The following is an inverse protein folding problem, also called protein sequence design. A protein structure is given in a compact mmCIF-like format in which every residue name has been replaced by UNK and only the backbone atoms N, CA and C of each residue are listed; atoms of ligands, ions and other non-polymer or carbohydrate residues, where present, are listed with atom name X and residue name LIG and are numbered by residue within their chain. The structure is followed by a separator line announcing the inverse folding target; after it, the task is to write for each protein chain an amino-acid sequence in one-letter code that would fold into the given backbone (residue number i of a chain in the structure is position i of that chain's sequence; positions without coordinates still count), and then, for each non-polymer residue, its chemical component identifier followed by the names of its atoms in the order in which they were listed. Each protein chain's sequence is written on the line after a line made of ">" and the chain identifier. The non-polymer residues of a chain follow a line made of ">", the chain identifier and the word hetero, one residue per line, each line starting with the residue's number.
data_IF_281724559675
#
_entry.id   IF_281724559675
#
_cell.length_a   1.000
_cell.length_b   1.000
_cell.length_c   1.000
_cell.angle_alpha   90.00
_cell.angle_beta   90.00
_cell.angle_gamma   90.00
#
_symmetry.space_group_name_H-M   'P 1'
#
loop_
_entity.id
_entity.type
_entity.pdbx_description
1 polymer ?
#
# COMPACT_ATOMS: atom_id res chain seq x y z
N UNK A 1 -36.43 -6.54 19.48
CA UNK A 1 -37.18 -5.19 19.98
C UNK A 1 -36.33 -4.68 21.30
N UNK A 2 -35.29 -3.61 20.93
CA UNK A 2 -33.35 -3.96 21.64
C UNK A 2 -33.72 -2.76 22.42
N UNK A 3 -34.35 -3.30 23.55
CA UNK A 3 -34.15 -2.05 25.43
C UNK A 3 -32.72 -2.27 25.56
N UNK A 4 -32.61 -1.27 25.22
CA UNK A 4 -31.17 -0.12 25.47
C UNK A 4 -32.16 0.71 26.76
N UNK A 5 -32.00 -0.04 28.10
CA UNK A 5 -32.20 0.63 29.17
C UNK A 5 -30.78 0.72 29.90
N UNK A 6 -30.73 2.27 29.74
CA UNK A 6 -28.90 2.42 30.78
C UNK A 6 -29.37 1.81 32.37
N UNK A 7 -28.21 0.61 32.67
CA UNK A 7 -29.01 -0.08 33.83
C UNK A 7 -28.82 1.00 35.59
N UNK A 8 -29.67 1.73 35.03
CA UNK A 8 -29.68 2.82 36.30
C UNK A 8 -30.94 2.30 36.93
N UNK A 9 -32.08 1.70 36.35
CA UNK A 9 -33.29 2.06 37.08
C UNK A 9 -33.93 0.86 36.85
N UNK A 10 -33.75 -0.01 37.60
CA UNK A 10 -34.74 -1.43 37.56
C UNK A 10 -34.78 -1.78 39.18
N UNK A 11 -36.24 -1.90 39.23
CA UNK A 11 -36.82 -2.11 40.65
C UNK A 11 -36.52 -3.38 40.66
N UNK A 12 -35.87 -4.00 41.94
CA UNK A 12 -36.07 -5.31 42.05
C UNK A 12 -36.88 -6.34 42.31
N UNK A 13 -38.19 -5.69 42.62
CA UNK A 13 -39.22 -6.21 42.82
C UNK A 13 -40.03 -6.97 41.52
N UNK A 14 -39.37 -5.81 40.13
CA UNK A 14 -39.75 -6.20 38.62
C UNK A 14 -39.40 -7.83 38.16
N UNK A 15 -38.29 -7.52 38.12
CA UNK A 15 -37.20 -8.54 38.35
C UNK A 15 -37.17 -10.44 39.22
N UNK A 16 -37.25 -9.99 40.22
CA UNK A 16 -37.33 -10.93 42.05
C UNK A 16 -38.52 -11.29 42.58
N UNK A 17 -39.57 -10.45 42.32
CA UNK A 17 -40.86 -10.64 42.95
C UNK A 17 -40.51 -10.59 44.38
N UNK A 18 -41.44 -11.74 45.13
CA UNK A 18 -41.47 -11.58 46.48
C UNK A 18 -40.45 -11.32 47.52
N UNK A 19 -39.55 -12.40 46.64
CA UNK A 19 -38.00 -12.90 47.37
C UNK A 19 -36.93 -11.47 47.37
N UNK A 20 -37.83 -10.08 47.01
CA UNK A 20 -36.59 -8.82 46.27
C UNK A 20 -35.97 -8.54 47.47
N UNK A 21 -36.29 -8.47 48.65
CA UNK A 21 -35.94 -8.57 49.80
C UNK A 21 -35.19 -9.30 50.29
N UNK A 22 -35.28 -10.39 49.98
CA UNK A 22 -33.75 -11.47 50.43
C UNK A 22 -32.53 -10.86 49.78
N UNK A 23 -32.40 -10.35 49.07
CA UNK A 23 -31.15 -10.31 47.45
C UNK A 23 -30.65 -8.67 47.96
N UNK A 24 -29.70 -8.53 47.75
CA UNK A 24 -29.07 -7.15 47.81
C UNK A 24 -27.77 -7.27 46.43
N UNK A 25 -28.28 -6.19 45.85
CA UNK A 25 -27.41 -5.70 44.41
C UNK A 25 -25.79 -5.22 44.50
N UNK A 26 -25.18 -6.27 44.12
CA UNK A 26 -24.12 -5.53 44.08
C UNK A 26 -23.46 -4.58 43.34
N UNK A 27 -22.96 -3.66 43.68
CA UNK A 27 -22.65 -2.50 43.07
C UNK A 27 -21.68 -2.86 42.26
N UNK A 28 -20.59 -3.66 42.03
CA UNK A 28 -19.49 -3.46 41.66
C UNK A 28 -19.78 -3.53 40.01
N UNK A 29 -18.40 -3.32 39.75
CA UNK A 29 -18.48 -3.10 37.64
C UNK A 29 -17.46 -3.91 37.63
N UNK A 30 -17.82 -4.70 36.29
CA UNK A 30 -16.87 -5.33 35.67
C UNK A 30 -15.52 -4.40 35.10
N UNK A 31 -14.42 -4.65 35.25
CA UNK A 31 -12.93 -4.31 34.52
C UNK A 31 -13.13 -4.12 32.93
N UNK A 32 -12.40 -2.89 32.36
CA UNK A 32 -12.81 -2.65 31.37
C UNK A 32 -12.23 -3.52 30.14
N UNK A 33 -11.15 -4.00 30.72
CA UNK A 33 -10.56 -5.66 29.96
C UNK A 33 -11.25 -6.65 30.00
N UNK A 34 -12.31 -6.91 30.37
CA UNK A 34 -13.27 -7.32 30.63
C UNK A 34 -14.52 -7.43 28.92
N UNK A 35 -15.34 -5.88 29.32
CA UNK A 35 -15.40 -5.52 28.22
C UNK A 35 -14.82 -5.02 26.82
N UNK A 36 -14.04 -4.62 26.97
CA UNK A 36 -12.66 -5.19 25.26
C UNK A 36 -12.28 -6.73 25.19
N UNK A 37 -12.28 -7.43 26.31
CA UNK A 37 -11.50 -8.61 25.96
C UNK A 37 -12.96 -9.74 25.02
N UNK A 38 -14.24 -9.04 25.85
CA UNK A 38 -15.30 -9.89 25.28
C UNK A 38 -16.17 -9.85 23.98
N UNK A 39 -15.21 -9.28 23.20
CA UNK A 39 -15.57 -8.53 22.23
C UNK A 39 -15.91 -9.66 20.99
N UNK A 40 -14.94 -10.58 21.14
CA UNK A 40 -15.39 -11.78 20.06
C UNK A 40 -16.49 -12.22 20.35
N UNK A 41 -17.03 -12.37 21.34
CA UNK A 41 -18.46 -12.89 21.29
C UNK A 41 -19.56 -11.66 21.54
N UNK A 42 -19.55 -10.45 21.99
CA UNK A 42 -20.39 -9.73 21.68
C UNK A 42 -20.53 -8.42 20.23
N UNK A 43 -19.38 -8.78 19.86
CA UNK A 43 -19.46 -8.31 18.20
C UNK A 43 -19.26 -9.27 17.05
N UNK A 44 -18.48 -9.89 17.03
CA UNK A 44 -17.94 -11.01 16.37
C UNK A 44 -19.40 -12.40 16.40
N UNK A 45 -19.62 -13.17 17.62
CA UNK A 45 -20.58 -14.25 17.21
C UNK A 45 -21.43 -13.31 17.01
N UNK A 46 -21.96 -11.89 17.38
CA UNK A 46 -23.47 -11.63 17.79
C UNK A 46 -24.13 -10.89 16.62
N UNK A 47 -23.18 -11.04 15.32
CA UNK A 47 -23.08 -10.32 14.36
C UNK A 47 -23.45 -11.61 13.39
N UNK A 48 -24.51 -11.53 11.98
CA UNK A 48 -24.79 -12.42 11.14
C UNK A 48 -23.88 -12.36 9.82
N UNK A 49 -23.48 -11.34 10.04
CA UNK A 49 -22.99 -10.93 8.87
C UNK A 49 -21.49 -11.96 8.86
N UNK A 50 -20.96 -12.44 9.64
CA UNK A 50 -19.61 -12.91 9.79
C UNK A 50 -19.71 -14.47 9.89
N UNK A 51 -21.01 -15.20 9.96
CA UNK A 51 -21.55 -16.29 9.82
C UNK A 51 -20.74 -17.31 10.66
N UNK A 52 -20.64 -16.88 11.80
CA UNK A 52 -19.59 -17.41 12.20
C UNK A 52 -18.43 -18.20 12.72
N UNK A 53 -17.54 -16.86 11.52
CA UNK A 53 -16.23 -16.90 11.34
C UNK A 53 -15.21 -16.41 12.40
N UNK A 54 -14.79 -16.85 12.96
CA UNK A 54 -13.54 -16.11 13.61
C UNK A 54 -12.61 -14.93 12.93
N UNK A 55 -12.17 -13.99 13.74
CA UNK A 55 -10.81 -13.40 13.37
C UNK A 55 -9.61 -14.06 12.71
N UNK A 56 -9.82 -13.70 11.82
CA UNK A 56 -8.34 -14.49 11.16
C UNK A 56 -6.86 -13.43 11.94
N UNK A 57 -7.35 -12.57 11.90
CA UNK A 57 -6.30 -11.95 12.74
C UNK A 57 -6.35 -10.64 13.72
N UNK A 58 -5.75 -10.37 14.83
CA UNK A 58 -5.61 -9.38 15.43
C UNK A 58 -4.68 -8.67 15.64
N UNK A 59 -4.82 -7.34 15.42
CA UNK A 59 -3.68 -6.33 15.27
C UNK A 59 -3.85 -5.07 15.74
N UNK A 60 -2.96 -5.13 16.90
CA UNK A 60 -2.78 -3.77 18.12
C UNK A 60 -1.15 -3.69 18.21
N UNK A 61 -0.77 -2.17 18.78
CA UNK A 61 0.11 -2.07 19.99
C UNK A 61 0.61 -3.44 20.70
N UNK A 62 2.12 -3.51 20.99
CA UNK A 62 2.94 -4.35 21.87
C UNK A 62 2.51 -4.42 23.16
N UNK A 63 1.69 -2.78 23.46
CA UNK A 63 1.26 -3.23 25.40
C UNK A 63 0.00 -4.22 25.37
N UNK A 64 -0.59 -4.44 23.76
CA UNK A 64 -1.84 -5.51 24.08
C UNK A 64 -1.57 -6.57 24.73
N UNK A 65 -0.05 -7.02 24.06
CA UNK A 65 0.43 -8.79 24.53
C UNK A 65 -0.45 -8.95 26.38
N UNK A 66 -0.63 -7.55 27.36
CA UNK A 66 -0.74 -7.56 28.80
C UNK A 66 -2.21 -7.27 29.06
N UNK A 67 -2.46 -6.74 28.25
CA UNK A 67 -4.18 -6.04 27.70
C UNK A 67 -5.10 -6.54 27.09
N UNK A 68 -5.67 -6.40 26.13
CA UNK A 68 -6.89 -6.85 25.12
C UNK A 68 -6.61 -8.12 24.44
N UNK A 69 -5.21 -8.56 24.75
CA UNK A 69 -4.78 -9.62 23.39
C UNK A 69 -5.53 -10.99 24.51
N UNK A 70 -4.55 -10.61 25.95
CA UNK A 70 -4.74 -11.58 27.34
C UNK A 70 -5.93 -12.00 27.68
N UNK A 71 -6.76 -10.72 27.50
CA UNK A 71 -8.16 -10.75 28.12
C UNK A 71 -9.09 -11.63 27.40
N UNK A 72 -8.96 -11.39 26.06
CA UNK A 72 -9.67 -11.75 24.69
C UNK A 72 -9.50 -13.52 24.76
N UNK A 73 -8.23 -13.61 24.80
CA UNK A 73 -7.86 -15.14 25.11
C UNK A 73 -8.46 -15.70 25.89
N UNK A 74 -7.95 -15.15 27.64
CA UNK A 74 -8.49 -15.95 28.43
C UNK A 74 -10.03 -15.97 28.45
N UNK A 75 -11.00 -15.07 28.39
CA UNK A 75 -12.25 -14.77 28.03
C UNK A 75 -12.89 -16.13 26.72
N UNK A 76 -12.41 -15.97 25.32
CA UNK A 76 -12.67 -16.67 24.53
C UNK A 76 -12.34 -18.26 25.20
N UNK A 77 -11.10 -18.62 25.76
CA UNK A 77 -11.20 -20.17 26.49
C UNK A 77 -11.66 -20.29 27.16
N UNK A 78 -12.43 -19.51 28.00
CA UNK A 78 -13.11 -19.85 29.01
C UNK A 78 -14.60 -19.91 28.96
N UNK A 79 -15.07 -19.38 27.33
CA UNK A 79 -16.42 -19.57 26.95
C UNK A 79 -16.55 -20.87 26.10
N UNK A 80 -15.65 -20.89 25.28
CA UNK A 80 -15.41 -21.80 24.20
C UNK A 80 -14.47 -22.08 23.94
N UNK A 81 -13.48 -22.91 24.73
CA UNK A 81 -12.15 -23.46 24.85
C UNK A 81 -11.42 -23.39 23.82
N UNK A 82 -11.22 -22.27 23.05
CA UNK A 82 -10.57 -21.85 21.82
C UNK A 82 -10.06 -20.28 21.89
N UNK A 83 -9.11 -20.14 21.27
CA UNK A 83 -8.49 -18.24 20.65
C UNK A 83 -9.36 -17.93 19.86
N UNK A 84 -10.04 -16.71 20.00
CA UNK A 84 -10.67 -15.27 19.78
C UNK A 84 -10.20 -15.04 18.09
N UNK A 85 -9.32 -15.25 17.49
CA UNK A 85 -8.39 -14.98 16.38
C UNK A 85 -7.32 -16.14 15.78
N UNK A 86 -7.14 -16.15 14.69
CA UNK A 86 -6.16 -17.13 13.83
C UNK A 86 -4.83 -16.91 14.36
N UNK A 87 -4.21 -15.52 14.01
CA UNK A 87 -2.96 -14.86 14.36
C UNK A 87 -3.02 -13.76 15.14
N UNK A 88 -2.03 -13.46 15.48
CA UNK A 88 -1.69 -11.83 16.31
C UNK A 88 -1.10 -11.08 15.27
N UNK A 89 -0.93 -10.23 14.92
CA UNK A 89 0.06 -9.22 14.36
C UNK A 89 0.30 -7.68 15.51
N UNK A 90 2.04 -7.43 16.00
CA UNK A 90 1.91 -6.48 16.89
C UNK A 90 2.84 -5.52 16.08
N UNK A 91 2.43 -4.52 16.56
CA UNK A 91 3.30 -3.58 15.79
C UNK A 91 3.93 -2.50 17.00
N UNK A 92 4.92 -1.53 17.03
CA UNK A 92 5.27 -0.79 18.01
C UNK A 92 4.81 0.73 18.07
N UNK A 93 5.50 1.33 18.99
CA UNK A 93 5.14 2.75 18.74
C UNK A 93 5.19 3.49 18.40
N UNK A 94 4.42 4.33 17.89
CA UNK A 94 5.25 6.08 17.37
C UNK A 94 5.88 6.92 18.43
N UNK A 95 6.65 7.18 18.03
CA UNK A 95 8.03 7.89 18.75
C UNK A 95 8.43 9.72 18.41
N UNK A 96 9.25 10.24 18.47
CA UNK A 96 9.15 11.60 17.65
C UNK A 96 11.09 11.27 17.42
N UNK A 97 10.87 12.44 15.81
CA UNK A 97 12.38 11.89 15.45
C UNK A 97 13.36 11.59 16.03
N UNK A 98 13.20 11.50 17.42
CA UNK A 98 14.61 11.52 18.57
C UNK A 98 14.85 10.29 18.99
N UNK A 99 13.64 9.37 18.91
CA UNK A 99 12.81 7.73 19.34
C UNK A 99 12.29 8.22 21.12
N UNK A 100 11.90 9.40 21.33
CA UNK A 100 11.06 9.84 22.80
C UNK A 100 9.92 9.70 22.78
N UNK A 101 9.62 9.23 23.28
CA UNK A 101 7.93 9.16 23.57
C UNK A 101 7.21 10.13 23.26
N UNK A 102 6.35 10.32 23.07
CA UNK A 102 5.11 11.84 22.28
C UNK A 102 4.48 11.86 23.64
N UNK A 103 4.64 13.23 23.95
CA UNK A 103 3.32 14.00 24.68
C UNK A 103 2.96 15.66 24.57
N UNK A 104 2.31 15.93 25.04
CA UNK A 104 1.61 17.42 24.87
C UNK A 104 1.98 18.10 25.47
N UNK A 105 2.97 17.40 26.88
CA UNK A 105 3.40 18.21 27.54
C UNK A 105 4.89 19.13 27.17
N UNK A 106 5.66 17.84 26.10
CA UNK A 106 7.00 18.11 25.65
C UNK A 106 6.88 19.06 24.63
N UNK A 107 5.95 18.90 23.42
CA UNK A 107 5.55 19.25 22.45
C UNK A 107 5.49 18.87 21.14
N UNK A 108 6.26 17.53 21.36
CA UNK A 108 6.69 16.46 20.39
C UNK A 108 5.74 15.68 19.79
N UNK A 109 4.64 16.29 19.92
CA UNK A 109 3.40 15.15 19.34
C UNK A 109 3.14 15.68 17.95
N UNK A 110 3.34 14.61 16.86
CA UNK A 110 2.60 14.80 15.26
C UNK A 110 0.95 14.28 15.05
N UNK A 111 0.36 15.25 15.08
CA UNK A 111 -1.31 14.99 14.80
C UNK A 111 -1.52 13.83 13.67
N UNK A 112 -2.27 12.86 13.31
CA UNK A 112 -2.31 12.13 12.03
C UNK A 112 -3.19 13.51 11.36
N UNK A 113 -3.67 14.15 11.86
CA UNK A 113 -5.09 15.37 10.91
C UNK A 113 -4.50 16.32 10.36
N UNK A 114 -3.22 17.14 10.95
CA UNK A 114 -2.49 17.78 10.72
C UNK A 114 -1.71 17.42 9.39
N UNK A 115 -1.26 16.16 9.38
CA UNK A 115 -0.13 15.65 8.71
C UNK A 115 -1.36 14.98 7.17
N UNK A 116 -2.18 14.98 7.58
CA UNK A 116 -3.26 14.60 6.47
C UNK A 116 -3.77 16.38 5.58
N UNK A 117 -3.77 16.72 6.27
CA UNK A 117 -4.29 18.18 5.95
C UNK A 117 -2.88 18.83 5.42
N UNK A 118 -1.71 18.56 5.78
CA UNK A 118 -0.75 19.46 4.92
C UNK A 118 -0.22 18.76 3.69
N UNK A 119 -0.17 17.53 3.87
CA UNK A 119 0.25 16.40 2.98
C UNK A 119 -0.44 15.13 2.29
N UNK A 120 -1.84 15.09 2.61
CA UNK A 120 -2.86 14.15 2.42
C UNK A 120 -2.86 12.92 2.97
N UNK A 121 -3.80 12.25 2.93
CA UNK A 121 -3.91 10.78 3.75
C UNK A 121 -2.93 9.72 3.33
N UNK A 122 -2.71 9.62 1.64
CA UNK A 122 -1.66 8.34 0.58
C UNK A 122 -0.13 9.08 1.58
N UNK A 123 0.14 10.00 1.76
CA UNK A 123 1.46 10.56 2.15
C UNK A 123 2.01 9.90 3.44
N UNK A 124 0.67 10.11 4.84
CA UNK A 124 0.76 9.54 5.67
C UNK A 124 0.75 8.02 5.59
N UNK A 125 -0.24 7.42 5.18
CA UNK A 125 -0.27 5.90 4.86
C UNK A 125 1.21 5.54 4.19
N UNK A 126 1.85 5.79 2.92
CA UNK A 126 2.84 5.59 2.86
C UNK A 126 4.37 5.38 3.76
N UNK A 127 4.20 6.78 4.49
CA UNK A 127 5.15 6.89 5.79
C UNK A 127 4.84 5.33 6.38
N UNK A 128 3.54 5.30 7.08
CA UNK A 128 3.29 4.04 7.89
C UNK A 128 3.86 2.73 7.37
N UNK A 129 3.64 2.88 5.78
CA UNK A 129 4.14 1.47 5.17
C UNK A 129 5.62 1.47 5.14
N UNK A 130 6.05 2.72 4.79
CA UNK A 130 7.80 2.69 4.79
C UNK A 130 8.41 2.33 5.87
N UNK A 131 7.93 2.14 6.59
CA UNK A 131 8.47 1.68 8.15
C UNK A 131 8.50 0.19 8.43
N UNK A 132 9.78 -0.23 9.46
CA UNK A 132 9.22 -1.34 10.46
C UNK A 132 8.91 -1.43 11.24
N UNK A 133 7.18 -1.98 11.07
CA UNK A 133 6.76 -1.51 12.61
C UNK A 133 6.78 -2.61 13.09
N UNK A 134 7.96 -3.84 13.65
CA UNK A 134 8.11 -4.77 14.61
C UNK A 134 8.51 -3.66 15.57
N UNK A 135 9.40 -2.80 15.33
CA UNK A 135 9.67 -1.71 16.20
C UNK A 135 9.09 -0.32 16.35
N UNK A 136 10.24 0.65 17.33
CA UNK A 136 9.27 1.96 17.40
C UNK A 136 9.51 2.83 15.69
N UNK A 137 8.13 3.21 15.61
CA UNK A 137 8.13 4.11 14.66
C UNK A 137 8.32 5.50 14.43
N UNK A 138 9.51 6.31 14.39
CA UNK A 138 9.89 7.39 14.13
C UNK A 138 8.81 8.18 13.16
N UNK A 139 8.47 9.53 14.23
CA UNK A 139 7.99 10.86 13.16
C UNK A 139 8.78 11.82 13.40
N UNK A 140 8.86 12.56 11.78
CA UNK A 140 9.12 13.70 12.05
C UNK A 140 8.93 14.53 10.99
N UNK A 141 8.75 16.02 10.63
CA UNK A 141 8.69 16.84 9.49
C UNK A 141 9.62 16.13 8.48
N UNK A 142 10.43 16.07 8.99
CA UNK A 142 11.79 15.25 7.77
C UNK A 142 11.21 13.97 7.08
N UNK A 143 11.17 13.01 8.31
CA UNK A 143 10.89 11.94 7.84
C UNK A 143 9.29 12.19 6.80
N UNK A 144 8.45 12.69 6.99
CA UNK A 144 6.95 13.31 6.34
C UNK A 144 7.86 13.52 4.93
N UNK A 145 8.68 14.60 4.80
CA UNK A 145 9.08 14.93 3.80
C UNK A 145 9.61 13.89 2.74
N UNK A 146 10.37 13.51 2.78
CA UNK A 146 11.15 11.66 2.33
C UNK A 146 9.76 11.33 2.00
N UNK A 147 8.85 10.75 2.61
CA UNK A 147 7.79 9.70 1.98
C UNK A 147 6.88 10.95 1.56
N UNK A 148 6.88 11.97 1.04
CA UNK A 148 6.24 12.65 0.09
C UNK A 148 6.68 13.02 -1.24
N UNK A 149 8.59 12.83 -0.97
CA UNK A 149 9.52 12.82 -2.36
C UNK A 149 9.32 11.17 -2.84
N UNK A 150 8.94 10.47 -2.01
CA UNK A 150 8.86 8.96 -2.53
C UNK A 150 7.67 8.99 -3.19
N UNK A 151 6.40 9.27 -2.51
CA UNK A 151 5.21 9.66 -3.15
C UNK A 151 4.79 10.01 -4.46
N UNK A 152 6.15 11.38 -4.27
CA UNK A 152 5.87 12.59 -5.68
C UNK A 152 6.45 11.13 -6.98
N UNK A 153 7.64 10.81 -6.37
CA UNK A 153 8.05 9.93 -7.29
C UNK A 153 7.23 8.76 -8.10
N UNK A 154 6.83 7.69 -7.19
CA UNK A 154 5.69 7.29 -8.04
C UNK A 154 4.43 7.59 -8.74
N UNK A 155 3.48 8.85 -8.34
CA UNK A 155 2.74 9.12 -9.04
C UNK A 155 3.49 9.77 -10.31
N UNK A 156 4.60 10.59 -10.25
CA UNK A 156 5.09 11.00 -11.92
C UNK A 156 5.34 9.56 -12.67
N UNK A 157 5.56 8.44 -12.46
CA UNK A 157 5.83 7.30 -13.45
C UNK A 157 4.32 7.38 -13.45
N UNK A 158 3.12 7.33 -12.48
CA UNK A 158 2.05 6.95 -13.09
C UNK A 158 1.85 7.71 -14.05
N UNK A 159 1.86 8.86 -13.76
CA UNK A 159 1.73 10.00 -15.06
C UNK A 159 2.17 10.28 -15.98
N UNK A 160 3.94 9.61 -16.49
CA UNK A 160 4.27 9.68 -17.52
C UNK A 160 3.56 8.28 -18.40
N UNK A 161 3.25 7.29 -18.07
CA UNK A 161 2.62 6.05 -18.16
C UNK A 161 1.38 6.26 -18.85
N UNK A 162 0.23 6.69 -18.17
CA UNK A 162 -0.96 7.59 -18.78
C UNK A 162 -0.73 8.69 -19.60
N UNK A 163 0.34 10.17 -19.34
CA UNK A 163 0.43 10.64 -20.29
C UNK A 163 0.21 9.73 -21.78
N UNK A 164 1.31 8.77 -22.10
CA UNK A 164 1.40 7.87 -22.90
C UNK A 164 0.59 6.72 -23.74
N UNK A 165 -0.77 7.00 -23.29
CA UNK A 165 -1.21 6.23 -23.73
C UNK A 165 -2.62 7.09 -23.88
N UNK A 166 -2.36 8.19 -24.17
CA UNK A 166 -3.54 8.99 -24.68
C UNK A 166 -3.78 8.41 -26.17
N UNK A 167 -4.90 7.98 -26.64
CA UNK A 167 -5.65 7.76 -27.50
C UNK A 167 -5.20 6.51 -28.05
N UNK A 168 -4.96 5.09 -27.23
CA UNK A 168 -4.55 4.26 -26.84
C UNK A 168 -6.06 3.31 -26.84
N UNK A 169 -6.16 2.60 -27.81
CA UNK A 169 -7.26 1.66 -27.25
C UNK A 169 -6.97 0.34 -27.09
N UNK A 170 -6.96 -0.54 -25.75
CA UNK A 170 -6.50 -1.52 -25.70
C UNK A 170 -7.23 -2.88 -26.27
N UNK A 171 -8.38 -2.44 -27.34
CA UNK A 171 -8.79 -3.36 -27.40
C UNK A 171 -8.81 -3.68 -29.09
N UNK A 172 -7.93 -2.76 -29.76
CA UNK A 172 -7.78 -2.32 -31.11
C UNK A 172 -6.12 -2.70 -30.97
N UNK A 173 -5.72 -2.08 -30.40
CA UNK A 173 -4.29 -1.03 -30.66
C UNK A 173 -3.09 -2.15 -29.77
N UNK A 174 -3.76 -3.37 -28.76
CA UNK A 174 -2.39 -3.98 -28.53
C UNK A 174 -1.88 -4.89 -29.30
N UNK A 175 -0.66 -4.52 -29.10
CA UNK A 175 0.95 -5.65 -29.76
C UNK A 175 0.60 -7.46 -29.14
N UNK A 176 1.00 -8.51 -29.98
CA UNK A 176 0.91 -9.40 -29.34
C UNK A 176 2.51 -9.64 -29.27
N UNK A 177 2.69 -10.07 -27.46
CA UNK A 177 4.26 -10.20 -27.21
C UNK A 177 5.03 -10.74 -28.32
N UNK A 178 4.87 -11.65 -28.98
CA UNK A 178 5.75 -12.32 -30.35
C UNK A 178 6.08 -11.02 -31.15
N UNK A 179 5.33 -10.43 -31.43
CA UNK A 179 5.59 -8.79 -32.20
C UNK A 179 6.04 -7.61 -31.69
N UNK A 180 6.21 -7.40 -30.49
CA UNK A 180 6.24 -6.48 -29.32
C UNK A 180 8.16 -6.48 -29.75
N UNK A 181 8.62 -4.92 -29.97
CA UNK A 181 10.10 -4.91 -29.41
C UNK A 181 10.11 -5.28 -28.18
N UNK A 182 11.55 -6.26 -28.09
CA UNK A 182 11.70 -6.87 -26.97
C UNK A 182 12.25 -5.78 -25.82
N UNK A 183 12.53 -4.40 -26.08
CA UNK A 183 13.00 -3.97 -25.25
C UNK A 183 11.25 -3.83 -24.43
N UNK A 184 10.37 -3.58 -24.89
CA UNK A 184 9.13 -3.83 -24.28
C UNK A 184 8.49 -4.38 -23.74
N UNK A 185 8.84 -5.81 -23.85
CA UNK A 185 8.63 -6.94 -23.52
C UNK A 185 9.35 -7.11 -21.89
N UNK A 186 10.81 -6.97 -22.25
CA UNK A 186 11.64 -6.61 -21.25
C UNK A 186 11.41 -5.91 -19.63
N UNK A 187 10.60 -4.58 -20.08
CA UNK A 187 9.51 -3.64 -19.15
C UNK A 187 8.47 -4.49 -18.64
N UNK A 188 8.04 -5.09 -19.23
CA UNK A 188 6.76 -5.88 -18.71
C UNK A 188 6.90 -7.41 -18.21
N UNK A 189 8.30 -7.70 -18.46
CA UNK A 189 8.86 -9.11 -17.64
C UNK A 189 9.36 -8.02 -15.90
N UNK A 190 10.09 -7.14 -16.15
CA UNK A 190 10.15 -6.52 -14.91
C UNK A 190 9.24 -5.83 -14.35
N UNK A 191 8.18 -5.46 -14.76
CA UNK A 191 6.63 -5.76 -14.22
C UNK A 191 6.31 -6.95 -13.34
N UNK A 192 6.32 -8.10 -14.03
CA UNK A 192 5.83 -9.48 -13.74
C UNK A 192 7.07 -9.68 -12.36
N UNK A 193 8.32 -9.41 -12.45
CA UNK A 193 8.98 -9.71 -11.19
C UNK A 193 8.76 -8.87 -9.92
N UNK A 194 8.65 -7.39 -10.27
CA UNK A 194 7.94 -6.44 -9.25
C UNK A 194 6.97 -7.25 -8.42
N UNK A 195 5.97 -7.73 -9.65
CA UNK A 195 4.48 -7.86 -8.63
C UNK A 195 4.84 -9.16 -8.06
N UNK A 196 5.31 -10.26 -8.41
CA UNK A 196 5.34 -11.45 -7.38
C UNK A 196 6.52 -11.11 -6.16
N UNK A 197 7.68 -10.13 -6.14
CA UNK A 197 7.79 -9.59 -4.72
C UNK A 197 7.06 -9.10 -4.07
N UNK A 198 6.08 -8.31 -4.31
CA UNK A 198 5.40 -7.19 -3.87
C UNK A 198 4.15 -8.24 -3.08
N UNK A 199 3.97 -8.82 -4.15
CA UNK A 199 3.02 -10.00 -3.55
C UNK A 199 3.02 -10.86 -2.60
N UNK A 200 4.22 -11.53 -2.34
CA UNK A 200 5.31 -11.88 -1.27
C UNK A 200 5.62 -11.18 0.01
N UNK A 201 5.67 -9.66 -0.39
CA UNK A 201 5.88 -9.18 0.72
C UNK A 201 4.38 -8.71 1.45
N UNK A 202 3.34 -8.60 0.64
CA UNK A 202 1.58 -8.08 1.26
C UNK A 202 1.89 -9.34 1.89
N UNK A 203 1.95 -11.07 1.65
CA UNK A 203 1.81 -12.24 2.34
C UNK A 203 2.31 -12.65 3.29
N UNK A 204 3.47 -11.76 3.62
CA UNK A 204 4.44 -11.51 5.07
C UNK A 204 4.38 -10.82 5.44
N UNK A 205 3.12 -9.46 5.46
CA UNK A 205 2.88 -8.58 5.90
C UNK A 205 4.52 -7.22 6.13
N UNK A 206 4.67 -7.75 5.30
CA UNK A 206 6.83 -6.79 4.99
C UNK A 206 6.21 -5.63 3.94
N UNK A 207 4.94 -4.25 4.76
CA UNK A 207 4.92 -3.55 3.92
C UNK A 207 5.97 -2.36 4.09
N UNK A 208 7.28 -2.32 4.30
CA UNK A 208 7.88 -1.65 3.81
C UNK A 208 9.20 -2.40 2.76
N UNK A 209 9.25 -3.96 2.64
CA UNK A 209 9.44 -4.22 1.71
C UNK A 209 8.65 -3.94 0.18
N UNK A 210 7.58 -3.45 0.43
CA UNK A 210 6.42 -3.32 -0.92
C UNK A 210 6.82 -2.02 -1.25
N UNK A 211 6.87 -0.79 -0.49
CA UNK A 211 7.16 0.55 -0.80
C UNK A 211 8.85 0.83 -1.38
N UNK A 212 9.54 -0.01 -0.88
CA UNK A 212 11.18 -0.63 -1.62
C UNK A 212 10.60 -1.05 -2.76
N UNK A 213 10.07 -1.47 -3.10
CA UNK A 213 9.72 -2.36 -4.26
C UNK A 213 9.31 -1.36 -5.31
N UNK A 214 7.92 -0.95 -4.89
CA UNK A 214 7.86 0.40 -5.79
C UNK A 214 8.54 1.09 -5.89
N UNK A 215 9.77 1.56 -5.19
CA UNK A 215 10.39 2.80 -5.56
C UNK A 215 11.45 2.37 -6.49
N UNK A 216 12.58 1.09 -6.20
CA UNK A 216 12.97 0.39 -7.26
C UNK A 216 12.47 -0.12 -8.37
N UNK A 217 11.22 -0.23 -8.61
CA UNK A 217 10.49 -0.20 -10.14
C UNK A 217 10.47 1.08 -10.79
N UNK A 218 9.69 2.27 -9.97
CA UNK A 218 9.48 3.37 -10.45
C UNK A 218 10.71 4.10 -10.81
N UNK A 219 11.87 4.38 -9.95
CA UNK A 219 13.50 4.96 -10.09
C UNK A 219 14.09 4.18 -11.01
N UNK A 220 14.27 3.28 -10.90
CA UNK A 220 15.47 2.59 -11.30
C UNK A 220 15.06 1.63 -12.80
N UNK A 221 13.88 1.04 -12.69
CA UNK A 221 13.82 -0.28 -13.82
C UNK A 221 12.90 0.81 -15.15
N UNK A 222 12.11 1.69 -14.24
CA UNK A 222 11.48 2.64 -15.39
C UNK A 222 11.89 4.04 -15.43
N UNK A 223 12.19 4.89 -14.19
CA UNK A 223 12.25 5.91 -14.40
C UNK A 223 13.76 6.14 -15.05
N UNK A 224 14.41 5.35 -14.37
CA UNK A 224 16.57 5.97 -15.45
C UNK A 224 16.81 4.93 -16.56
N UNK A 225 15.53 3.63 -17.03
CA UNK A 225 16.29 3.23 -17.94
C UNK A 225 15.08 3.33 -19.24
N UNK A 226 14.08 2.50 -19.11
CA UNK A 226 12.96 2.47 -20.11
C UNK A 226 12.25 3.71 -20.47
N UNK A 227 11.69 4.55 -19.43
CA UNK A 227 10.74 5.53 -20.00
C UNK A 227 11.82 6.51 -20.14
N UNK A 228 13.22 6.36 -20.07
CA UNK A 228 13.80 7.28 -20.77
C UNK A 228 14.35 6.97 -22.35
N UNK A 229 14.74 5.54 -22.23
CA UNK A 229 14.92 5.00 -23.81
C UNK A 229 13.54 5.56 -24.90
N UNK A 230 12.68 5.36 -24.20
CA UNK A 230 11.51 5.27 -25.18
C UNK A 230 10.83 6.42 -25.80
N UNK A 231 11.38 7.80 -25.17
CA UNK A 231 10.88 9.12 -25.34
C UNK A 231 10.93 9.21 -26.83
N UNK A 232 12.14 9.16 -27.41
CA UNK A 232 12.70 9.38 -28.88
C UNK A 232 11.60 8.60 -29.82
N UNK A 233 11.38 6.97 -29.61
CA UNK A 233 10.27 6.53 -30.30
C UNK A 233 8.73 6.81 -29.83
N UNK A 234 8.41 7.36 -28.77
CA UNK A 234 6.98 8.03 -28.49
C UNK A 234 6.97 9.22 -29.26
N UNK A 235 7.77 9.88 -29.74
CA UNK A 235 7.57 11.63 -30.40
C UNK A 235 7.73 11.32 -31.73
N UNK A 236 8.43 10.59 -32.45
CA UNK A 236 8.80 10.15 -33.40
C UNK A 236 8.89 9.83 -34.66
N UNK A 237 7.67 8.43 -34.20
CA UNK A 237 7.22 7.04 -34.19
C UNK A 237 5.92 7.30 -35.43
N UNK A 238 5.58 6.97 -36.59
CA UNK A 238 4.08 6.72 -36.52
C UNK A 238 3.27 6.38 -35.80
N UNK A 239 1.93 7.18 -35.42
CA UNK A 239 0.82 6.89 -34.40
C UNK A 239 0.39 5.36 -34.99
N UNK A 240 0.04 4.94 -35.99
CA UNK A 240 -0.29 3.50 -35.76
C UNK A 240 0.76 2.44 -36.16
N UNK A 241 2.64 2.66 -35.97
CA UNK A 241 3.31 2.27 -36.45
C UNK A 241 3.57 1.30 -35.22
N UNK A 242 3.96 -0.58 -35.25
CA UNK A 242 4.23 -1.68 -34.53
C UNK A 242 5.39 -0.91 -33.68
N UNK A 243 6.52 -0.59 -33.84
CA UNK A 243 7.35 0.43 -32.83
C UNK A 243 6.56 1.70 -31.31
N UNK A 244 5.60 2.00 -31.78
CA UNK A 244 4.69 2.65 -30.61
C UNK A 244 3.98 2.19 -30.30
N UNK A 245 3.17 0.84 -30.89
CA UNK A 245 2.30 0.16 -30.71
C UNK A 245 2.84 -0.76 -29.58
N UNK A 246 3.79 -1.29 -29.51
CA UNK A 246 4.67 -2.32 -28.63
C UNK A 246 4.71 -1.57 -27.35
N UNK A 247 5.37 -0.50 -27.23
CA UNK A 247 5.09 0.76 -26.21
C UNK A 247 4.38 0.89 -25.82
N UNK A 248 3.10 1.52 -26.38
CA UNK A 248 1.99 1.93 -25.69
C UNK A 248 1.48 0.49 -24.63
N UNK A 249 1.57 -0.73 -25.73
CA UNK A 249 0.75 -2.34 -24.42
C UNK A 249 2.07 -2.52 -23.25
N UNK A 250 3.35 -2.18 -23.66
CA UNK A 250 3.71 -2.72 -22.38
C UNK A 250 3.56 -1.32 -21.51
N UNK A 251 3.54 0.11 -21.66
CA UNK A 251 2.77 1.27 -20.72
C UNK A 251 1.49 0.53 -20.31
N UNK A 252 0.66 0.07 -20.76
CA UNK A 252 -0.80 -0.43 -20.62
C UNK A 252 -0.46 -1.62 -19.21
N UNK A 253 0.33 -2.80 -19.82
CA UNK A 253 0.33 -3.47 -18.84
C UNK A 253 1.33 -3.10 -17.41
N UNK A 254 2.06 -2.34 -17.79
CA UNK A 254 2.69 -1.99 -16.43
C UNK A 254 1.80 -0.60 -15.87
N UNK A 255 1.04 0.06 -16.30
CA UNK A 255 -0.01 0.54 -15.40
C UNK A 255 -1.08 0.01 -15.02
N UNK A 256 -1.71 -1.00 -15.29
CA UNK A 256 -2.54 -1.97 -15.06
C UNK A 256 -2.03 -2.92 -13.77
N UNK A 257 -0.89 -3.01 -13.73
CA UNK A 257 -0.14 -3.60 -12.39
C UNK A 257 0.47 -2.60 -11.35
N UNK A 258 0.93 -1.86 -12.13
CA UNK A 258 1.05 -0.49 -10.75
C UNK A 258 0.17 0.08 -9.73
N UNK A 259 -0.91 0.13 -10.73
CA UNK A 259 -2.15 0.98 -10.46
C UNK A 259 -3.02 -0.01 -8.38
N UNK A 260 -2.98 -1.69 -8.91
CA UNK A 260 -3.11 -2.66 -8.22
C UNK A 260 -2.29 -2.35 -7.23
N UNK A 261 -0.95 -2.82 -7.60
CA UNK A 261 -0.30 -2.77 -6.33
C UNK A 261 0.22 -1.52 -5.18
N UNK A 262 -0.19 -0.47 -5.94
CA UNK A 262 -0.19 1.06 -4.76
C UNK A 262 -1.52 0.85 -4.26
N UNK A 263 -2.78 0.37 -4.65
CA UNK A 263 -4.08 0.50 -4.14
C UNK A 263 -4.47 0.04 -2.54
N UNK A 264 -3.58 -0.65 -1.97
CA UNK A 264 -3.45 -1.22 -0.53
C UNK A 264 -3.44 -0.01 0.43
N UNK A 265 -2.08 0.63 0.23
CA UNK A 265 -1.54 1.39 0.72
C UNK A 265 -1.41 2.99 0.32
N UNK A 266 -2.12 3.62 -0.99
CA UNK A 266 -2.02 4.68 -1.50
C UNK A 266 -3.26 4.58 -2.32
N UNK A 267 -4.21 4.49 -1.09
CA UNK A 267 -5.76 3.73 -1.71
C UNK A 267 -6.47 5.13 -2.83
N UNK A 268 -5.94 6.32 -2.20
CA UNK A 268 -6.72 7.55 -3.09
C UNK A 268 -6.42 8.18 -4.24
N UNK A 269 -4.65 7.91 -4.43
CA UNK A 269 -4.33 8.07 -5.58
C UNK A 269 -4.14 6.82 -6.81
N UNK A 270 -4.77 5.48 -6.03
CA UNK A 270 -4.61 4.24 -7.02
C UNK A 270 -6.26 4.74 -7.78
N UNK A 271 -7.35 4.95 -6.98
CA UNK A 271 -8.72 5.23 -7.60
C UNK A 271 -8.16 6.16 -8.16
N UNK A 272 -7.72 7.52 -8.42
CA UNK A 272 -7.82 8.69 -8.91
C UNK A 272 -7.22 8.05 -10.48
N UNK A 273 -6.47 7.30 -10.33
CA UNK A 273 -5.41 6.70 -11.82
C UNK A 273 -6.42 5.91 -12.13
N UNK A 274 -6.94 5.04 -11.67
CA UNK A 274 -7.59 3.93 -12.26
C UNK A 274 -8.73 4.50 -13.37
N UNK A 275 -9.48 5.88 -12.73
CA UNK A 275 -10.42 6.22 -13.67
C UNK A 275 -9.91 6.99 -15.06
N UNK A 276 -8.45 7.17 -15.23
CA UNK A 276 -7.71 7.31 -16.27
C UNK A 276 -7.04 6.57 -17.27
N UNK A 277 -7.17 5.27 -17.27
CA UNK A 277 -6.44 4.02 -17.72
C UNK A 277 -7.87 4.11 -18.69
N UNK A 278 -7.31 3.61 -20.21
CA UNK A 278 -7.81 3.49 -21.07
C UNK A 278 -8.32 1.83 -20.81
N UNK A 279 -9.46 1.85 -21.88
CA UNK A 279 -10.12 0.05 -22.09
C UNK A 279 -11.60 0.37 -20.85
N UNK A 280 -12.22 -0.43 -20.87
CA UNK A 280 -13.44 -1.29 -20.13
C UNK A 280 -12.88 -1.80 -18.57
N UNK A 281 -13.62 -1.33 -17.55
CA UNK A 281 -12.82 -1.70 -15.96
C UNK A 281 -14.10 -1.32 -15.33
N UNK A 282 -14.13 -2.14 -14.14
CA UNK A 282 -14.69 -2.33 -12.74
C UNK A 282 -15.08 -0.83 -12.47
N UNK A 283 -15.65 -0.39 -11.83
CA UNK A 283 -15.70 1.20 -10.96
C UNK A 283 -14.67 1.59 -10.17
N UNK A 284 -13.97 0.26 -9.64
CA UNK A 284 -13.55 0.72 -8.23
C UNK A 284 -12.03 -0.08 -8.44
N UNK A 285 -10.86 0.61 -8.39
CA UNK A 285 -9.58 -0.28 -8.57
C UNK A 285 -10.01 -1.25 -7.09
N UNK A 286 -10.65 -1.03 -5.75
CA UNK A 286 -10.66 -2.25 -4.47
C UNK A 286 -11.71 -3.10 -5.17
N UNK A 287 -12.54 -2.91 -6.06
CA UNK A 287 -13.14 -4.65 -6.46
C UNK A 287 -12.17 -5.56 -7.52
N UNK A 288 -11.03 -5.14 -7.96
CA UNK A 288 -10.27 -5.15 -8.94
C UNK A 288 -9.66 -6.71 -8.33
N UNK A 289 -8.92 -7.53 -9.17
CA UNK A 289 -7.71 -8.72 -8.54
C UNK A 289 -6.27 -8.15 -9.22
N UNK A 290 -5.47 -8.34 -8.83
CA UNK A 290 -3.75 -9.05 -9.07
C UNK A 290 -3.92 -8.94 -10.42
N UNK A 291 -3.11 -8.08 -11.33
CA UNK A 291 -3.04 -7.81 -12.40
C UNK A 291 -2.10 -9.20 -13.04
N UNK A 292 -2.98 -10.18 -13.76
CA UNK A 292 -2.69 -11.71 -14.72
C UNK A 292 -2.12 -11.32 -15.92
N UNK A 293 -2.22 -9.99 -16.78
CA UNK A 293 -1.55 -9.72 -18.41
C UNK A 293 -0.26 -9.55 -18.40
N UNK A 294 0.53 -9.68 -17.33
CA UNK A 294 2.36 -9.62 -17.32
C UNK A 294 2.90 -10.77 -17.75
N UNK A 295 3.51 -10.32 -18.64
CA UNK A 295 4.86 -11.26 -19.38
C UNK A 295 5.94 -11.41 -18.99
N UNK A 296 7.39 -12.10 -19.28
CA UNK A 296 8.23 -11.56 -19.54
C UNK A 296 9.05 -12.36 -20.99
N UNK A 297 10.34 -11.83 -20.78
CA UNK A 297 11.34 -13.43 -21.97
C UNK A 297 11.36 -14.62 -21.37
N UNK A 298 11.45 -15.51 -22.45
CA UNK A 298 12.13 -16.55 -22.02
C UNK A 298 13.41 -16.81 -22.00
N UNK A 299 14.64 -17.41 -21.07
CA UNK A 299 15.59 -17.85 -20.67
C UNK A 299 16.53 -17.89 -21.87
N UNK A 300 16.01 -19.07 -22.72
CA UNK A 300 16.51 -19.37 -23.89
C UNK A 300 16.31 -18.02 -25.17
N UNK A 301 15.98 -16.74 -25.08
CA UNK A 301 15.44 -15.67 -26.03
C UNK A 301 17.05 -15.05 -25.91
N UNK A 302 17.83 -14.87 -27.21
CA UNK A 302 18.61 -13.75 -27.42
C UNK A 302 18.88 -12.39 -26.59
N UNK A 303 17.80 -11.70 -26.22
CA UNK A 303 17.69 -10.98 -25.59
C UNK A 303 17.05 -10.77 -24.37
N UNK A 304 17.69 -11.65 -23.44
CA UNK A 304 16.39 -12.07 -22.22
C UNK A 304 17.21 -11.05 -20.84
N UNK A 305 16.76 -11.66 -19.89
CA UNK A 305 17.38 -10.51 -18.52
C UNK A 305 18.53 -10.58 -17.98
N UNK A 306 19.19 -11.29 -18.25
CA UNK A 306 20.66 -11.25 -17.94
C UNK A 306 21.48 -10.54 -19.07
N UNK A 307 21.47 -10.37 -20.58
CA UNK A 307 21.44 -9.33 -21.73
C UNK A 307 20.87 -7.74 -21.10
N UNK A 308 20.03 -7.50 -20.53
CA UNK A 308 19.03 -6.32 -20.56
C UNK A 308 19.67 -6.07 -19.09
N UNK A 309 20.32 -6.92 -17.89
CA UNK A 309 20.81 -6.24 -16.52
C UNK A 309 22.66 -6.22 -17.35
N UNK A 310 23.26 -6.58 -17.76
CA UNK A 310 24.36 -5.90 -18.77
C UNK A 310 24.03 -4.75 -19.06
N UNK A 311 23.08 -4.53 -20.02
CA UNK A 311 23.24 -3.26 -20.68
C UNK A 311 23.00 -1.99 -19.95
N UNK A 312 21.96 -2.22 -19.03
CA UNK A 312 21.43 -1.41 -17.38
C UNK A 312 23.05 -0.92 -16.95
N UNK A 313 23.66 -1.95 -17.13
CA UNK A 313 25.06 -1.68 -16.73
C UNK A 313 26.21 -0.96 -17.06
N UNK A 314 26.14 -0.95 -18.23
CA UNK A 314 26.92 -0.78 -19.50
C UNK A 314 26.33 0.75 -19.40
N UNK A 315 25.00 0.97 -19.28
CA UNK A 315 24.69 2.68 -19.97
C UNK A 315 24.78 3.26 -18.53
N UNK A 316 24.79 2.73 -17.06
CA UNK A 316 25.36 3.89 -15.90
C UNK A 316 26.66 3.74 -16.06
N UNK A 317 27.54 3.10 -16.50
CA UNK A 317 29.25 3.12 -16.98
C UNK A 317 29.09 4.40 -17.54
N UNK A 318 28.56 4.75 -18.78
CA UNK A 318 28.27 5.15 -19.80
C UNK A 318 27.98 6.47 -19.73
N UNK A 319 26.74 7.03 -18.70
CA UNK A 319 25.89 8.29 -18.37
C UNK A 319 27.07 8.95 -17.62
N UNK A 320 27.76 7.78 -16.55
CA UNK A 320 28.90 8.36 -15.96
C UNK A 320 29.83 9.11 -16.49
N UNK A 321 30.65 8.32 -17.54
CA UNK A 321 31.70 9.00 -18.84
C UNK A 321 31.47 10.21 -19.34
N UNK A 322 30.07 9.86 -19.89
CA UNK A 322 29.59 11.33 -20.45
C UNK A 322 29.24 12.60 -19.83
N UNK A 323 29.16 12.57 -18.41
CA UNK A 323 28.98 13.70 -17.41
C UNK A 323 30.50 14.26 -17.22
N UNK A 324 31.24 13.59 -17.07
CA UNK A 324 32.76 13.55 -17.04
C UNK A 324 33.31 14.35 -17.69
N UNK A 325 32.62 14.05 -19.05
CA UNK A 325 33.27 14.76 -20.76
C UNK A 325 32.10 16.00 -21.03
N UNK A 326 30.98 15.97 -20.22
CA UNK A 326 30.12 17.20 -20.26
C UNK A 326 31.24 18.56 -20.31
N UNK A 327 31.36 19.65 -20.88
CA UNK A 327 32.03 20.79 -20.66
C UNK A 327 31.41 21.27 -19.48
N UNK A 328 31.84 21.90 -18.34
CA UNK A 328 30.82 22.46 -17.59
C UNK A 328 30.19 23.81 -18.44
N UNK A 329 29.17 23.63 -19.52
CA UNK A 329 28.12 25.14 -20.08
C UNK A 329 28.08 25.97 -18.60
N UNK A 330 29.09 27.36 -19.07
CA UNK A 330 28.19 28.29 -17.88
C UNK A 330 26.75 28.84 -18.16
N UNK A 331 26.02 29.23 -16.92
CA UNK A 331 25.00 29.82 -16.99
C UNK A 331 25.19 30.90 -18.01
N UNK A 332 24.46 30.72 -19.49
CA UNK A 332 23.87 31.82 -20.16
C UNK A 332 22.67 32.06 -19.61
N UNK A 333 22.08 32.86 -19.04
CA UNK A 333 20.86 33.66 -18.85
C UNK A 333 20.33 33.44 -20.35
N UNK A 334 19.20 33.51 -20.96
CA UNK A 334 18.28 33.28 -21.85
C UNK A 334 17.53 34.37 -21.59
N UNK A 335 18.00 35.66 -21.31
CA UNK A 335 16.41 36.94 -21.36
C UNK A 335 15.47 36.70 -22.60
N UNK A 336 14.77 36.04 -22.86
CA UNK A 336 14.30 36.33 -23.87
C UNK A 336 13.78 37.82 -24.26
N UNK A 337 13.67 37.91 -25.51
CA UNK A 337 12.83 39.52 -25.62
C UNK A 337 11.32 39.35 -26.30
#
# INVERSE_FOLDING_TARGET
>A
MTVSRRGGDLDPKEILGEDADQYEKVPDTLDVWFDSGSTSYSVVDARPEFAGHAADMYLEGSDQHRGWFMSSLMISVAMKGKAPYRQVLTHGFTVDGQGRKMSKSIGNTVSPQDVMNKLGADILRLWVASTDYTGEMAVSDEILKRAADSYRRIRNTARFLLANLNGFNPATDMVKPEEMVVLDRWAVGCAKTAQQEILKAYEAYDFHEVVQRLMRFCSVEMGSFYLDIIKDRQYTAKADSVARRSCQTALYHIAEALVRWMAPIMSFTADEIWGYLPGEREKYVFTGEWYDGLFGLEENEEFNDAFWTMSAISRTRSTKSWKIRRPMASNRTWKQK
#
